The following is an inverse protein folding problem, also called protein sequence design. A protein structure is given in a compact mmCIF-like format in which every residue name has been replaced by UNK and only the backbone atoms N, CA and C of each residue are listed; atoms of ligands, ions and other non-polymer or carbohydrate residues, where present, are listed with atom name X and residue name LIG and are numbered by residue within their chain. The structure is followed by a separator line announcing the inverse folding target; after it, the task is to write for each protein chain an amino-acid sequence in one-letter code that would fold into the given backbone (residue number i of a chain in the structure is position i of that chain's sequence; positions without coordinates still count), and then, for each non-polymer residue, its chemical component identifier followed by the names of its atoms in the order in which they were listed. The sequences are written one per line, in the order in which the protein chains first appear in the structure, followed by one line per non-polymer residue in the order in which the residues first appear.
data_IF_359457269590
#
_entry.id   IF_359457269590
#
_cell.length_a   1.000
_cell.length_b   1.000
_cell.length_c   1.000
_cell.angle_alpha   90.00
_cell.angle_beta   90.00
_cell.angle_gamma   90.00
#
_symmetry.space_group_name_H-M   'P 1'
#
loop_
_entity.id
_entity.type
_entity.pdbx_description
1 polymer ?
#
# COMPACT_ATOMS: atom_id res chain seq x y z
N UNK A 1 5.08 -13.59 -6.50
CA UNK A 1 3.65 -13.09 -7.39
C UNK A 1 2.69 -13.33 -5.78
N UNK A 2 1.86 -12.33 -5.12
CA UNK A 2 1.40 -12.54 -4.18
C UNK A 2 -0.15 -12.94 -5.00
N UNK A 3 -0.69 -13.80 -4.80
CA UNK A 3 -1.90 -14.63 -4.79
C UNK A 3 -2.60 -14.23 -3.98
N UNK A 4 -4.26 -13.38 -4.24
CA UNK A 4 -5.27 -13.13 -3.63
C UNK A 4 -6.37 -13.81 -4.48
N UNK A 5 -7.28 -14.61 -3.28
CA UNK A 5 -8.21 -15.32 -3.77
C UNK A 5 -9.38 -14.70 -3.77
N UNK A 6 -9.45 -13.03 -3.79
CA UNK A 6 -10.27 -12.33 -4.19
C UNK A 6 -9.83 -10.81 -4.62
N UNK A 7 -10.13 -9.74 -5.34
CA UNK A 7 -10.13 -8.53 -5.45
C UNK A 7 -10.63 -7.62 -3.94
N UNK A 8 -11.59 -8.15 -3.38
CA UNK A 8 -11.45 -7.62 -2.31
C UNK A 8 -10.40 -7.71 -1.34
N UNK A 9 -10.13 -8.98 -1.25
CA UNK A 9 -8.82 -9.24 0.04
C UNK A 9 -7.78 -8.48 -0.50
N UNK A 10 -7.60 -8.50 -1.89
CA UNK A 10 -6.35 -7.14 -2.24
C UNK A 10 -6.67 -5.89 -1.96
N UNK A 11 -7.60 -5.09 -1.94
CA UNK A 11 -7.84 -3.93 -1.83
C UNK A 11 -7.95 -3.99 -0.18
N UNK A 12 -8.34 -5.14 0.54
CA UNK A 12 -8.68 -4.88 1.92
C UNK A 12 -7.08 -5.05 2.49
N UNK A 13 -6.15 -5.55 2.25
CA UNK A 13 -4.26 -5.96 2.38
C UNK A 13 -3.88 -4.21 1.95
N UNK A 14 -4.35 -3.80 0.97
CA UNK A 14 -3.43 -2.27 0.35
C UNK A 14 -4.29 -1.25 1.69
N UNK A 15 -5.50 -1.30 1.66
CA UNK A 15 -6.27 -0.01 3.08
C UNK A 15 -5.39 -0.40 4.68
N UNK A 16 -5.59 -1.91 4.93
CA UNK A 16 -4.97 -2.46 5.77
C UNK A 16 -3.27 -1.43 6.37
N UNK A 17 -2.20 -1.69 4.94
CA UNK A 17 -1.25 -0.87 4.90
C UNK A 17 -1.29 0.47 4.87
N UNK A 18 -1.70 0.95 3.83
CA UNK A 18 -2.05 2.46 4.07
C UNK A 18 -2.61 3.40 5.31
N UNK A 19 -3.51 2.47 6.33
CA UNK A 19 -4.03 2.48 7.37
C UNK A 19 -2.72 2.97 8.33
N UNK A 20 -1.94 1.64 8.16
CA UNK A 20 -0.56 1.57 9.18
C UNK A 20 0.59 2.71 9.25
N UNK A 21 0.67 2.56 7.85
CA UNK A 21 1.49 3.70 7.69
C UNK A 21 1.18 4.74 7.49
N UNK A 22 0.29 5.11 7.15
CA UNK A 22 -0.44 6.78 7.60
C UNK A 22 -1.09 6.96 9.25
N UNK A 23 -1.20 5.73 9.94
CA UNK A 23 -0.75 5.91 11.03
C UNK A 23 0.72 6.23 11.72
N UNK A 24 1.42 5.32 11.50
CA UNK A 24 2.67 6.06 12.02
C UNK A 24 3.11 7.07 11.39
N UNK A 25 2.97 7.73 10.41
CA UNK A 25 3.46 9.05 9.67
C UNK A 25 2.91 10.35 10.57
N UNK A 26 1.43 9.97 10.80
CA UNK A 26 0.94 10.70 11.68
C UNK A 26 2.19 11.28 13.25
N UNK A 27 2.32 10.29 13.87
CA UNK A 27 2.91 9.97 14.87
C UNK A 27 4.26 10.37 15.10
N UNK A 28 4.91 10.14 13.66
CA UNK A 28 6.28 10.53 13.34
C UNK A 28 6.44 12.18 13.19
N UNK A 29 4.96 12.60 13.14
CA UNK A 29 4.71 13.85 12.69
C UNK A 29 5.00 14.45 11.26
N UNK A 30 5.31 13.47 10.48
CA UNK A 30 5.73 13.38 8.58
C UNK A 30 4.05 13.85 7.85
N UNK A 31 4.54 14.19 7.14
CA UNK A 31 3.24 15.06 6.10
C UNK A 31 2.44 13.88 5.58
N UNK A 32 1.11 13.52 5.81
CA UNK A 32 0.76 12.31 5.43
C UNK A 32 0.56 12.13 3.79
N UNK A 33 0.89 12.48 2.60
CA UNK A 33 0.95 12.67 1.52
C UNK A 33 2.36 11.99 1.05
N UNK A 34 3.65 12.47 1.80
CA UNK A 34 4.48 11.57 1.72
C UNK A 34 4.50 10.12 2.17
N UNK A 35 3.88 9.88 3.08
CA UNK A 35 3.55 8.37 3.41
C UNK A 35 2.58 7.39 2.38
N UNK A 36 1.79 8.26 2.44
CA UNK A 36 1.03 7.64 0.87
C UNK A 36 1.49 7.27 -0.27
N UNK A 37 2.82 8.10 -0.79
CA UNK A 37 3.77 8.21 -1.80
C UNK A 37 4.40 7.08 -1.84
N UNK A 38 4.92 6.97 -0.17
CA UNK A 38 5.85 5.25 -0.15
C UNK A 38 5.15 4.53 0.13
N UNK A 39 3.87 4.17 0.47
CA UNK A 39 2.81 3.06 0.51
C UNK A 39 2.54 2.88 -1.31
N UNK A 40 2.52 3.52 -1.89
CA UNK A 40 2.24 3.61 -3.29
C UNK A 40 3.34 2.92 -4.07
N UNK A 41 4.43 3.73 -3.86
CA UNK A 41 5.74 3.01 -4.29
C UNK A 41 5.88 1.72 -3.61
N UNK A 42 5.60 1.04 -2.96
CA UNK A 42 6.45 0.15 -1.70
C UNK A 42 5.11 -1.01 -2.25
N UNK A 43 3.90 -0.94 -2.82
CA UNK A 43 2.97 -2.09 -3.14
C UNK A 43 2.62 -2.16 -4.38
N UNK A 44 3.05 -0.61 -5.14
CA UNK A 44 3.02 -0.57 -6.71
C UNK A 44 3.83 -1.47 -7.05
N UNK A 45 4.11 -1.54 -8.95
CA UNK A 45 5.30 -2.23 -9.25
C UNK A 45 6.68 -2.15 -9.42
N UNK A 46 6.92 -0.62 -8.90
CA UNK A 46 8.11 -0.73 -8.60
C UNK A 46 8.87 -0.78 -7.41
N UNK A 47 7.89 -1.46 -6.23
CA UNK A 47 8.09 -1.84 -5.07
C UNK A 47 7.98 -3.13 -5.15
N UNK A 48 7.16 -3.96 -4.27
CA UNK A 48 6.42 -5.72 -4.19
C UNK A 48 5.93 -6.21 -5.16
N UNK A 49 5.96 -5.52 -6.00
CA UNK A 49 4.71 -5.93 -7.25
C UNK A 49 3.69 -6.44 -7.13
N UNK A 50 3.48 -6.06 -5.91
CA UNK A 50 1.99 -6.45 -5.10
C UNK A 50 0.50 -6.75 -6.20
N UNK A 51 0.68 -5.20 -6.60
CA UNK A 51 -0.34 -4.34 -7.63
C UNK A 51 0.60 -4.93 -9.00
N UNK A 52 0.43 -6.28 -9.93
CA UNK A 52 0.45 -6.06 -11.56
C UNK A 52 -0.16 -5.59 -11.93
N UNK A 53 -0.29 -4.67 -13.11
CA UNK A 53 -1.21 -4.32 -13.87
C UNK A 53 -0.82 -5.21 -15.05
N UNK A 54 -1.35 -6.26 -15.19
CA UNK A 54 -1.64 -7.13 -16.35
C UNK A 54 -2.91 -6.64 -16.67
N UNK A 55 -2.91 -6.32 -18.03
CA UNK A 55 -3.49 -5.31 -18.54
C UNK A 55 -5.44 -4.63 -18.21
#
# INVERSE_FOLDING_TARGET
MFSFASVFSEIACILAIATAVGALALRLRQPLIMAFIIVGILIGPAGLRLVSANE
#
